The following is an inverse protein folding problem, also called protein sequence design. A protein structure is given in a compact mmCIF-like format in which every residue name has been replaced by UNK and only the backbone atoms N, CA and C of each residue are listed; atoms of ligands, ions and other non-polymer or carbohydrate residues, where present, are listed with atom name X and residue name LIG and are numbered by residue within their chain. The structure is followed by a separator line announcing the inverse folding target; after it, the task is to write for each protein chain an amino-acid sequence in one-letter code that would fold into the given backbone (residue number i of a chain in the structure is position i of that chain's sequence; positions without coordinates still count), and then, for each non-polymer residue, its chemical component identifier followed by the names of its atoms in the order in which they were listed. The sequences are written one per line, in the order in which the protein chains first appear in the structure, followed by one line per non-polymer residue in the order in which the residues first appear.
data_IF_387149914038
#
_entry.id   IF_387149914038
#
_cell.length_a   1.000
_cell.length_b   1.000
_cell.length_c   1.000
_cell.angle_alpha   90.00
_cell.angle_beta   90.00
_cell.angle_gamma   90.00
#
_symmetry.space_group_name_H-M   'P 1'
#
loop_
_entity.id
_entity.type
_entity.pdbx_description
1 polymer ?
#
# COMPACT_ATOMS: atom_id res chain seq x y z
N UNK A 1 22.69 -1.65 15.52
CA UNK A 1 22.35 -1.70 14.49
C UNK A 1 21.02 -1.02 14.21
N UNK A 2 20.86 0.06 13.47
CA UNK A 2 19.51 0.54 12.85
C UNK A 2 18.90 -0.29 12.41
N UNK A 3 17.43 -1.39 13.11
CA UNK A 3 17.06 -1.92 12.09
C UNK A 3 16.06 -1.13 11.24
N UNK A 4 16.30 -1.09 9.57
CA UNK A 4 15.81 -1.08 9.04
C UNK A 4 14.05 -1.00 8.89
N UNK A 5 13.56 0.09 8.94
CA UNK A 5 12.06 0.17 9.01
C UNK A 5 11.16 0.06 7.83
N UNK A 6 11.04 -1.15 7.97
CA UNK A 6 10.44 -1.94 6.56
C UNK A 6 8.43 -1.41 6.60
N UNK A 7 7.69 -0.98 5.78
CA UNK A 7 6.35 -0.55 6.12
C UNK A 7 5.98 -1.68 4.87
N UNK A 8 4.80 -2.19 5.16
CA UNK A 8 3.90 -3.04 4.48
C UNK A 8 2.64 -2.54 3.70
N UNK A 9 2.77 -2.48 2.09
CA UNK A 9 2.01 -2.14 1.67
C UNK A 9 0.42 -2.63 1.73
N UNK A 10 -0.39 -1.88 1.93
CA UNK A 10 -1.88 -2.11 2.81
C UNK A 10 -2.68 -2.49 1.08
N UNK A 11 -2.17 -2.38 -0.18
CA UNK A 11 -3.03 -2.58 -1.07
C UNK A 11 -2.14 -4.24 -1.58
N UNK A 12 -1.17 -4.22 -1.73
CA UNK A 12 -0.04 -5.61 -2.17
C UNK A 12 0.12 -6.70 -1.23
N UNK A 13 -0.14 -5.85 -0.02
CA UNK A 13 0.99 -6.87 1.09
C UNK A 13 2.60 -7.09 1.07
N UNK A 14 3.10 -6.46 0.51
CA UNK A 14 4.48 -6.19 0.31
C UNK A 14 5.19 -5.67 1.02
N UNK A 15 6.70 -6.14 1.38
CA UNK A 15 7.48 -4.69 2.25
C UNK A 15 8.31 -4.02 1.53
N UNK A 16 8.18 -2.43 1.88
CA UNK A 16 9.30 -1.59 1.19
C UNK A 16 10.03 -1.04 2.44
N UNK A 17 11.09 -0.04 2.30
CA UNK A 17 11.57 0.67 2.82
C UNK A 17 10.71 1.98 3.44
N UNK A 18 10.67 2.26 4.70
CA UNK A 18 9.84 3.29 5.14
C UNK A 18 10.33 4.75 4.30
N UNK A 19 11.11 4.72 3.19
CA UNK A 19 11.13 5.78 2.67
C UNK A 19 10.56 5.73 1.26
N UNK A 20 11.10 4.45 0.51
CA UNK A 20 9.96 4.05 -0.45
C UNK A 20 8.92 3.67 -0.58
N UNK A 21 8.07 3.67 0.15
CA UNK A 21 6.69 3.23 0.35
C UNK A 21 5.89 4.36 0.06
N UNK A 22 6.08 5.18 0.36
CA UNK A 22 5.66 6.89 0.00
C UNK A 22 5.57 6.63 -1.92
N UNK A 23 6.23 6.50 -2.70
CA UNK A 23 6.38 6.41 -3.85
C UNK A 23 6.25 5.12 -4.48
N UNK A 24 5.95 3.83 -3.59
CA UNK A 24 5.51 2.78 -4.19
C UNK A 24 3.73 2.80 -3.87
N UNK A 25 3.06 3.26 -2.98
CA UNK A 25 1.88 3.36 -2.69
C UNK A 25 1.07 4.03 -3.99
N UNK A 26 1.12 5.24 -4.65
CA UNK A 26 0.26 5.79 -5.39
C UNK A 26 0.25 5.16 -6.64
N UNK A 27 1.77 3.96 -7.00
CA UNK A 27 1.77 3.37 -8.07
C UNK A 27 1.27 2.01 -8.25
N UNK A 28 1.47 1.59 -6.75
CA UNK A 28 0.51 0.46 -6.13
C UNK A 28 -1.19 0.75 -6.68
N UNK A 29 -1.56 1.38 -6.23
CA UNK A 29 -2.85 1.96 -6.33
C UNK A 29 -3.39 1.93 -7.52
N UNK A 30 -2.54 2.95 -8.54
CA UNK A 30 -3.04 3.34 -10.21
C UNK A 30 -2.79 1.79 -10.83
N UNK A 31 -2.15 0.73 -10.18
CA UNK A 31 -2.15 -0.67 -11.16
C UNK A 31 -3.49 -1.36 -10.28
N UNK A 32 -3.82 -1.03 -9.49
CA UNK A 32 -4.96 -1.87 -8.89
C UNK A 32 -6.34 -1.37 -9.56
N UNK A 33 -5.90 0.03 -9.91
CA UNK A 33 -7.16 0.56 -10.59
C UNK A 33 -7.19 -0.32 -12.20
N UNK A 34 -6.56 -0.19 -12.91
CA UNK A 34 -6.08 -0.64 -14.21
C UNK A 34 -6.45 -2.79 -13.87
N UNK A 35 -5.93 -2.95 -12.86
CA UNK A 35 -6.64 -4.67 -13.17
C UNK A 35 -7.57 -4.74 -12.61
N UNK A 36 -8.29 -3.36 -11.88
CA UNK A 36 -9.67 -3.75 -11.15
C UNK A 36 -10.61 -3.42 -12.35
N UNK A 37 -10.47 -2.38 -13.45
CA UNK A 37 -11.55 -2.05 -14.18
C UNK A 37 -10.96 -2.92 -15.73
N UNK A 38 -10.25 -3.48 -15.69
CA UNK A 38 -10.51 -5.00 -16.48
C UNK A 38 -11.21 -6.27 -16.16
N UNK A 39 -11.73 -6.29 -14.65
CA UNK A 39 -12.22 -7.22 -14.11
C UNK A 39 -13.77 -7.03 -14.73
N UNK A 40 -14.52 -7.84 -15.01
CA UNK A 40 -16.07 -7.94 -15.05
C UNK A 40 -17.06 -7.22 -13.62
N UNK A 41 -17.99 -6.26 -14.33
CA UNK A 41 -18.55 -5.45 -13.02
C UNK A 41 -18.57 -6.43 -11.64
N UNK A 42 -18.92 -7.53 -11.60
CA UNK A 42 -19.54 -8.37 -10.48
C UNK A 42 -18.25 -9.06 -9.95
N UNK A 43 -16.64 -9.24 -10.86
CA UNK A 43 -15.56 -9.57 -10.06
C UNK A 43 -15.15 -8.04 -9.42
N UNK A 44 -15.09 -6.91 -9.84
CA UNK A 44 -14.48 -5.57 -9.64
C UNK A 44 -14.67 -5.60 -8.15
N UNK A 45 -13.71 -5.28 -7.41
CA UNK A 45 -13.46 -5.21 -5.99
C UNK A 45 -13.44 -3.73 -5.38
N UNK A 46 -13.79 -3.36 -4.78
CA UNK A 46 -13.74 -1.59 -3.45
C UNK A 46 -12.39 -1.18 -3.33
N UNK A 47 -12.28 0.24 -3.86
CA UNK A 47 -10.60 0.34 -3.57
C UNK A 47 -10.33 0.19 -2.23
N UNK A 48 -9.13 -0.29 -1.99
CA UNK A 48 -8.27 -0.46 -0.79
C UNK A 48 -8.20 0.61 -0.32
N UNK A 49 -8.91 0.84 1.16
CA UNK A 49 -8.69 2.00 1.94
C UNK A 49 -7.24 2.40 3.01
N UNK A 50 -6.49 3.26 2.43
CA UNK A 50 -5.54 3.82 3.40
C UNK A 50 -5.90 3.57 5.13
N UNK A 51 -5.28 2.68 5.87
CA UNK A 51 -5.48 2.80 7.38
C UNK A 51 -5.11 4.13 7.39
N UNK A 52 -5.78 4.92 8.19
CA UNK A 52 -5.47 5.96 8.71
C UNK A 52 -4.58 5.73 10.16
N UNK A 53 -2.66 5.96 9.50
CA UNK A 53 -1.87 5.35 10.49
C UNK A 53 -1.84 6.53 11.77
N UNK A 54 -3.38 5.86 12.47
CA UNK A 54 -2.70 6.27 14.12
C UNK A 54 -1.29 6.29 14.22
N UNK A 55 -0.12 7.10 14.17
CA UNK A 55 1.24 7.68 14.07
C UNK A 55 0.86 7.34 16.25
N UNK A 56 1.28 5.67 15.81
CA UNK A 56 1.87 5.31 17.35
C UNK A 56 3.10 5.80 16.91
N UNK A 57 4.23 6.16 17.66
CA UNK A 57 5.09 6.78 17.88
C UNK A 57 6.23 6.04 18.22
N UNK A 58 6.23 4.74 17.42
CA UNK A 58 7.53 3.82 17.07
C UNK A 58 8.40 4.36 16.23
N UNK A 59 9.06 5.41 17.05
CA UNK A 59 10.60 5.75 16.83
C UNK A 59 11.46 4.62 16.32
N UNK A 60 11.59 4.39 15.02
CA UNK A 60 12.91 4.59 14.45
C UNK A 60 13.36 6.03 14.53
#
# INVERSE_FOLDING_TARGET
MVRPCFRVCYICGREFWSQSISIHEPQCLEKWHIENDQLPRHLRRVEPRKPEVLTDKVKC
#
